data_IF_928936981366
#
_entry.id   IF_928936981366
#
_cell.length_a   1.000
_cell.length_b   1.000
_cell.length_c   1.000
_cell.angle_alpha   90.00
_cell.angle_beta   90.00
_cell.angle_gamma   90.00
#
_symmetry.space_group_name_H-M   'P 1'
#
loop_
_entity.id
_entity.type
_entity.pdbx_description
1 polymer ?
#
# COMPACT_ATOMS: atom_id res chain seq x y z
N UNK A 1 14.17 -8.01 -14.38
CA UNK A 1 14.73 -6.45 -14.07
C UNK A 1 16.04 -7.02 -12.54
N UNK A 2 16.92 -6.24 -12.83
CA UNK A 2 18.26 -6.34 -12.04
C UNK A 2 17.92 -5.62 -10.68
N UNK A 3 18.02 -5.77 -9.60
CA UNK A 3 17.67 -5.13 -8.14
C UNK A 3 18.34 -3.54 -8.14
N UNK A 4 19.62 -3.45 -8.61
CA UNK A 4 19.89 -2.38 -8.65
C UNK A 4 19.36 -1.68 -9.53
N UNK A 5 19.07 -1.59 -10.92
CA UNK A 5 18.02 -0.72 -11.50
C UNK A 5 16.74 -0.57 -11.30
N UNK A 6 16.17 -1.33 -10.32
CA UNK A 6 14.95 -1.33 -9.65
C UNK A 6 14.96 -0.15 -8.99
N UNK A 7 16.01 -0.12 -8.01
CA UNK A 7 16.20 1.01 -6.81
C UNK A 7 16.60 2.20 -7.10
N UNK A 8 16.96 2.22 -8.43
CA UNK A 8 17.20 3.36 -9.57
C UNK A 8 16.30 4.22 -10.01
N UNK A 9 14.77 3.15 -10.38
CA UNK A 9 13.81 3.74 -10.98
C UNK A 9 12.92 4.41 -9.83
N UNK A 10 13.13 2.99 -8.62
CA UNK A 10 12.52 3.79 -7.42
C UNK A 10 12.50 5.12 -6.99
N UNK A 11 14.17 5.46 -7.30
CA UNK A 11 14.31 6.42 -6.49
C UNK A 11 13.94 7.76 -7.23
N UNK A 12 14.27 7.86 -8.42
CA UNK A 12 13.68 8.53 -9.70
C UNK A 12 11.96 9.01 -9.32
N UNK A 13 11.87 7.99 -9.16
CA UNK A 13 10.05 8.11 -9.10
C UNK A 13 9.72 9.05 -7.90
N UNK A 14 10.47 8.10 -6.60
CA UNK A 14 9.93 9.01 -5.15
C UNK A 14 10.61 10.52 -5.59
N UNK A 15 11.47 10.95 -6.18
CA UNK A 15 11.85 12.45 -6.56
C UNK A 15 11.06 13.02 -7.63
N UNK A 16 10.23 12.75 -8.43
CA UNK A 16 9.73 13.32 -9.32
C UNK A 16 7.91 13.31 -8.73
N UNK A 17 7.55 12.52 -8.28
CA UNK A 17 6.59 12.79 -7.57
C UNK A 17 6.61 13.54 -6.42
N UNK A 18 7.58 13.93 -5.57
CA UNK A 18 7.56 14.63 -4.39
C UNK A 18 6.39 16.22 -4.30
N UNK A 19 5.41 16.28 -3.46
CA UNK A 19 4.88 16.83 -3.66
C UNK A 19 3.75 17.14 -4.86
N UNK A 20 3.22 15.62 -5.11
CA UNK A 20 1.82 15.52 -6.28
C UNK A 20 1.43 13.93 -5.24
N UNK A 21 -0.06 14.64 -5.40
CA UNK A 21 -0.66 13.49 -4.91
C UNK A 21 -0.63 12.04 -6.06
N UNK A 22 0.47 11.14 -5.49
CA UNK A 22 0.39 9.88 -6.38
C UNK A 22 -0.77 8.48 -5.91
N UNK A 23 -0.73 7.63 -6.65
CA UNK A 23 -1.73 6.42 -6.85
C UNK A 23 -1.04 5.53 -7.14
N UNK A 24 -0.74 4.39 -6.67
CA UNK A 24 0.03 3.80 -7.15
C UNK A 24 -0.53 1.91 -6.97
N UNK A 25 -1.08 0.99 -8.11
CA UNK A 25 -1.47 0.05 -8.27
C UNK A 25 -1.14 -0.88 -8.94
N UNK A 26 -0.58 -2.05 -7.55
CA UNK A 26 0.81 -2.66 -7.72
C UNK A 26 0.62 -4.36 -7.18
N UNK A 27 0.93 -5.08 -7.25
CA UNK A 27 1.36 -6.22 -6.49
C UNK A 27 2.74 -6.40 -6.14
N UNK A 28 3.37 -5.62 -6.54
CA UNK A 28 4.84 -5.85 -6.18
C UNK A 28 5.12 -4.95 -4.37
N UNK A 29 5.81 -5.73 -3.73
CA UNK A 29 6.01 -4.66 -2.38
C UNK A 29 7.02 -3.87 -2.49
N UNK A 30 7.93 -4.46 -3.49
CA UNK A 30 9.33 -3.09 -3.64
C UNK A 30 8.99 -1.46 -3.66
N UNK A 31 7.36 -1.49 -3.66
CA UNK A 31 7.11 0.14 -4.26
C UNK A 31 6.27 0.31 -3.04
N UNK A 32 6.00 -0.39 -1.80
CA UNK A 32 5.50 -0.49 -0.81
C UNK A 32 6.22 0.98 0.14
N UNK A 33 7.66 1.35 0.04
CA UNK A 33 8.73 2.26 0.98
C UNK A 33 8.24 3.44 -0.05
N UNK A 34 8.06 3.24 -1.01
CA UNK A 34 7.30 4.98 -1.58
C UNK A 34 6.06 5.79 -1.38
N UNK A 35 4.81 5.03 -0.56
CA UNK A 35 4.15 5.22 -0.12
C UNK A 35 3.60 5.32 1.20
N UNK A 36 3.39 6.00 1.56
CA UNK A 36 2.57 6.53 3.16
C UNK A 36 1.20 5.77 3.77
N UNK A 37 0.12 5.90 2.81
CA UNK A 37 -1.02 5.25 3.11
C UNK A 37 -1.08 3.64 1.83
N UNK A 38 -1.51 2.78 2.46
CA UNK A 38 -2.17 1.24 1.67
C UNK A 38 -3.30 1.00 1.74
N UNK A 39 -4.13 0.63 0.26
CA UNK A 39 -5.52 0.20 0.61
C UNK A 39 -5.24 -1.51 -0.17
N UNK A 40 -5.76 -2.56 0.58
CA UNK A 40 -5.90 -4.01 -0.16
C UNK A 40 -7.35 -4.06 0.04
N UNK A 41 -7.08 -4.46 -1.76
CA UNK A 41 -8.40 -4.33 -2.15
C UNK A 41 -8.40 -6.13 -2.10
N UNK A 42 -10.11 -7.21 -1.56
CA UNK A 42 -9.91 -8.39 -1.81
C UNK A 42 -11.25 -8.44 -2.25
N UNK A 43 -11.72 -9.68 -3.17
CA UNK A 43 -12.18 -9.32 -4.15
C UNK A 43 -13.71 -8.61 -4.51
N UNK A 44 -12.67 -7.10 -4.65
CA UNK A 44 -13.37 -5.76 -5.03
C UNK A 44 -14.13 -5.26 -4.16
N UNK A 45 -13.91 -5.48 -2.88
CA UNK A 45 -13.62 -4.79 -1.56
C UNK A 45 -12.69 -4.30 -0.99
N UNK A 46 -12.87 -3.29 -0.29
CA UNK A 46 -11.81 -2.76 0.63
C UNK A 46 -11.03 -3.75 2.01
N UNK A 47 -10.25 -4.20 1.89
CA UNK A 47 -10.37 -5.09 2.71
C UNK A 47 -9.53 -4.60 4.23
N UNK A 48 -8.37 -3.82 3.76
CA UNK A 48 -8.06 -2.65 4.56
C UNK A 48 -7.41 -1.33 4.44
N UNK A 49 -7.22 -0.71 4.90
CA UNK A 49 -6.72 0.66 4.72
C UNK A 49 -6.35 1.20 5.82
N UNK A 50 -5.12 1.73 5.64
CA UNK A 50 -3.98 2.97 6.57
C UNK A 50 -2.71 3.10 6.20
N UNK A 51 -2.17 3.32 7.19
CA UNK A 51 -0.04 3.80 7.21
C UNK A 51 0.25 2.47 6.94
N UNK A 52 1.19 2.87 5.51
CA UNK A 52 2.05 1.38 5.23
C UNK A 52 2.00 0.66 6.05
N UNK A 53 3.13 0.66 7.79
CA UNK A 53 3.63 -0.22 8.75
C UNK A 53 2.16 -0.35 9.09
N UNK A 54 1.42 0.20 9.49
CA UNK A 54 0.12 -0.91 10.07
C UNK A 54 0.24 -1.97 9.56
N UNK A 55 -0.67 -1.57 8.00
CA UNK A 55 -0.88 -2.51 6.94
C UNK A 55 -0.11 -3.84 6.57
N UNK A 56 1.14 -3.14 6.74
CA UNK A 56 1.96 -4.49 6.27
C UNK A 56 2.65 -5.19 7.78
N UNK A 57 2.30 -4.85 8.67
CA UNK A 57 1.95 -5.71 10.45
C UNK A 57 0.80 -6.76 10.35
N UNK A 58 0.01 -6.13 9.92
CA UNK A 58 -1.58 -6.80 9.76
C UNK A 58 -1.34 -7.85 8.63
N UNK A 59 -0.91 -7.82 7.65
CA UNK A 59 -0.72 -8.65 6.69
C UNK A 59 0.65 -9.49 6.72
N UNK A 60 1.64 -9.45 7.81
CA UNK A 60 2.48 -10.56 8.27
C UNK A 60 2.18 -11.04 9.85
N UNK A 61 0.73 -10.53 9.65
CA UNK A 61 0.59 -11.88 11.22
C UNK A 61 1.26 -11.03 12.33
N UNK A 62 1.86 -10.01 12.54
CA UNK A 62 2.55 -9.12 13.47
C UNK A 62 2.00 -8.27 14.60
N UNK A 63 0.53 -8.09 13.90
CA UNK A 63 -0.38 -7.34 14.81
C UNK A 63 -1.84 -7.99 14.37
N UNK A 64 -2.81 -7.69 15.74
CA UNK A 64 -4.12 -7.67 15.40
C UNK A 64 -5.17 -7.18 14.32
N UNK A 65 -5.01 -7.62 13.26
CA UNK A 65 -6.34 -7.14 12.15
C UNK A 65 -7.05 -5.66 12.49
N UNK A 66 -7.68 -5.57 14.05
CA UNK A 66 -8.59 -4.92 14.78
C UNK A 66 -7.95 -3.45 14.58
N UNK A 67 -6.77 -3.09 14.63
CA UNK A 67 -6.17 -1.60 14.33
C UNK A 67 -6.19 -1.01 12.75
N UNK A 68 -6.69 -1.58 12.08
CA UNK A 68 -7.24 -1.02 10.64
C UNK A 68 -8.58 -0.78 10.48
N UNK A 69 -8.77 0.44 9.28
CA UNK A 69 -10.42 0.98 9.03
C UNK A 69 -10.54 -0.84 8.27
N UNK A 70 -11.20 -1.46 8.47
CA UNK A 70 -11.85 -2.48 7.73
C UNK A 70 -13.05 -1.74 7.23
N UNK A 71 -12.86 -1.26 6.10
CA UNK A 71 -13.94 -0.47 5.49
C UNK A 71 -15.08 -1.58 5.14
N UNK A 72 -15.59 -1.98 6.05
CA UNK A 72 -16.83 -2.59 5.61
C UNK A 72 -17.97 -1.43 5.24
N UNK A 73 -17.88 -1.13 4.28
CA UNK A 73 -18.77 -0.66 2.87
C UNK A 73 -20.12 -1.66 2.90
N UNK A 74 -21.07 -1.42 3.74
CA UNK A 74 -22.31 -2.07 3.46
C UNK A 74 -22.38 -0.80 2.38
N UNK A 75 -22.77 -1.33 1.47
CA UNK A 75 -23.50 -1.67 0.13
C UNK A 75 -24.80 -2.02 0.44
N UNK A 76 -25.91 -1.21 1.30
CA UNK A 76 -27.19 -1.44 1.00
C UNK A 76 -27.73 -1.08 0.22
N UNK A 77 -27.98 -1.95 -0.97
CA UNK A 77 -28.97 -2.22 -2.27
C UNK A 77 -29.55 -3.73 -2.19
#
# INVERSE_FOLDING_TARGET
>A
MDNTTEQRVLAGLARDRAGLTTVIVTHKPALLPLVSRVVVLDRGRVAMDGPRDKVLAALTGKEPRNALNVVTGGVKE
#
